data_IF_012976878992
#
_entry.id   IF_012976878992
#
_cell.length_a   1.000
_cell.length_b   1.000
_cell.length_c   1.000
_cell.angle_alpha   90.00
_cell.angle_beta   90.00
_cell.angle_gamma   90.00
#
_symmetry.space_group_name_H-M   'P 1'
#
loop_
_entity.id
_entity.type
_entity.pdbx_description
1 polymer ?
#
# COMPACT_ATOMS: atom_id res chain seq x y z
N UNK A 1 2.69 -13.13 8.22
CA UNK A 1 1.82 -13.77 7.12
C UNK A 1 2.40 -12.78 6.17
N UNK A 2 1.95 -11.82 5.96
CA UNK A 2 2.51 -10.89 4.60
C UNK A 2 3.54 -10.71 4.47
N UNK A 3 5.08 -10.40 5.49
CA UNK A 3 6.48 -10.84 5.07
C UNK A 3 6.46 -12.26 4.23
N UNK A 4 6.29 -13.02 5.20
CA UNK A 4 6.79 -14.35 4.27
C UNK A 4 6.34 -14.98 3.24
N UNK A 5 4.85 -14.16 2.45
CA UNK A 5 4.25 -14.21 1.33
C UNK A 5 4.79 -13.35 0.08
N UNK A 6 5.54 -12.16 0.80
CA UNK A 6 6.36 -10.93 0.01
C UNK A 6 7.74 -11.90 -0.08
N UNK A 7 8.58 -12.40 0.93
CA UNK A 7 9.80 -13.15 0.60
C UNK A 7 9.23 -14.31 -0.55
N UNK A 8 8.13 -15.37 -0.42
CA UNK A 8 7.87 -16.37 -1.31
C UNK A 8 7.63 -15.75 -2.80
N UNK A 9 7.03 -14.50 -3.08
CA UNK A 9 6.91 -13.56 -4.62
C UNK A 9 8.46 -13.27 -4.56
N UNK A 10 9.29 -12.59 -4.13
CA UNK A 10 10.75 -12.06 -4.39
C UNK A 10 11.65 -13.51 -4.37
N UNK A 11 11.25 -14.58 -3.84
CA UNK A 11 12.71 -15.24 -3.99
C UNK A 11 12.40 -16.61 -4.76
N UNK A 12 10.88 -16.73 -4.79
CA UNK A 12 10.46 -18.18 -5.60
C UNK A 12 9.65 -18.13 -6.48
N UNK A 13 9.23 -16.80 -6.75
CA UNK A 13 8.76 -16.33 -7.96
C UNK A 13 9.07 -15.44 -8.50
N UNK A 14 10.12 -14.47 -8.13
CA UNK A 14 10.80 -13.94 -8.84
C UNK A 14 10.25 -12.60 -9.09
N UNK A 15 8.87 -11.88 -8.70
CA UNK A 15 8.54 -10.89 -9.48
C UNK A 15 8.26 -9.54 -9.14
N UNK A 16 9.62 -9.28 -7.54
CA UNK A 16 9.90 -8.54 -6.91
C UNK A 16 11.10 -7.14 -7.59
N UNK A 17 11.01 -6.24 -7.29
CA UNK A 17 11.99 -5.33 -7.89
C UNK A 17 12.53 -4.39 -6.93
N UNK A 18 13.55 -3.49 -7.23
CA UNK A 18 14.59 -2.38 -6.11
C UNK A 18 13.14 -1.63 -5.70
N UNK A 19 12.63 -1.48 -6.18
CA UNK A 19 11.72 -0.06 -5.80
C UNK A 19 10.36 -0.72 -4.82
N UNK A 20 10.16 -2.08 -5.20
CA UNK A 20 9.09 -2.79 -4.46
C UNK A 20 9.47 -3.06 -2.97
N UNK A 21 10.70 -3.08 -3.13
CA UNK A 21 12.01 -3.56 -1.66
C UNK A 21 11.88 -2.38 -1.32
N UNK A 22 12.25 -1.07 -1.60
CA UNK A 22 12.42 0.27 -1.41
C UNK A 22 11.13 0.77 -0.68
N UNK A 23 10.23 -0.21 -0.87
CA UNK A 23 8.87 0.80 -0.56
C UNK A 23 8.66 0.11 0.90
N UNK A 24 8.78 -1.76 0.43
CA UNK A 24 8.50 -2.64 2.20
C UNK A 24 9.40 -1.80 3.16
N UNK A 25 10.78 -1.71 2.82
CA UNK A 25 11.45 -1.06 3.95
C UNK A 25 10.93 0.27 4.36
N UNK A 26 10.73 0.94 3.23
CA UNK A 26 10.16 2.27 3.79
C UNK A 26 8.46 1.68 5.05
N UNK A 27 8.01 1.28 4.90
CA UNK A 27 6.47 0.80 5.22
C UNK A 27 7.27 0.18 6.89
N UNK A 28 7.46 -1.16 6.21
CA UNK A 28 8.69 -1.72 7.77
C UNK A 28 8.92 -0.58 8.65
N UNK A 29 9.84 0.36 8.67
CA UNK A 29 10.17 1.55 9.23
C UNK A 29 9.37 2.82 9.39
N UNK A 30 7.95 2.57 9.33
CA UNK A 30 7.40 3.26 9.64
C UNK A 30 6.10 3.19 10.85
N UNK A 31 5.62 4.01 11.49
CA UNK A 31 4.69 3.86 12.80
C UNK A 31 3.79 3.05 12.58
N UNK A 32 3.15 2.49 13.70
CA UNK A 32 1.99 1.44 13.26
C UNK A 32 2.20 -0.01 12.11
N UNK A 33 2.88 0.20 11.68
CA UNK A 33 3.13 -0.70 10.49
C UNK A 33 3.56 -2.22 10.98
N UNK A 34 1.98 -3.24 10.63
CA UNK A 34 2.12 -4.57 11.52
C UNK A 34 2.55 -5.43 10.33
N UNK A 35 2.47 -5.00 9.08
CA UNK A 35 2.82 -5.97 7.89
C UNK A 35 2.77 -5.30 6.45
N UNK A 36 3.74 -5.52 5.69
CA UNK A 36 3.53 -5.25 4.05
C UNK A 36 3.83 -6.54 3.18
N UNK A 37 3.30 -5.95 1.76
CA UNK A 37 3.43 -7.09 1.01
C UNK A 37 3.06 -6.45 -0.49
N UNK A 38 4.44 -6.85 -1.70
CA UNK A 38 3.42 -6.89 -3.12
C UNK A 38 2.04 -7.12 -3.45
N UNK A 39 1.20 -6.35 -3.97
CA UNK A 39 0.18 -7.02 -4.62
C UNK A 39 -0.38 -6.16 -5.97
N UNK A 40 -1.04 -7.47 -6.80
CA UNK A 40 -1.21 -7.49 -7.73
C UNK A 40 0.07 -8.05 -8.53
N UNK A 41 0.26 -8.30 -10.09
CA UNK A 41 1.16 -8.95 -10.90
C UNK A 41 2.66 -8.55 -10.30
N UNK A 42 2.87 -7.62 -9.78
CA UNK A 42 4.59 -7.92 -10.06
C UNK A 42 5.49 -6.98 -10.64
N UNK A 43 7.00 -6.24 -10.77
CA UNK A 43 7.44 -5.62 -11.47
C UNK A 43 7.44 -4.00 -11.11
N UNK A 44 6.88 -3.75 -10.13
CA UNK A 44 6.81 -2.49 -9.33
C UNK A 44 5.26 -2.62 -9.07
N UNK A 45 4.45 -1.54 -9.49
CA UNK A 45 2.75 -1.48 -8.92
C UNK A 45 2.73 -0.76 -7.79
N UNK A 46 2.12 -1.82 -6.29
CA UNK A 46 1.28 -1.01 -5.43
C UNK A 46 1.67 -2.07 -4.39
N UNK A 47 2.08 -1.23 -3.28
CA UNK A 47 2.48 -2.47 -2.02
C UNK A 47 1.22 -2.52 -1.23
N UNK A 48 0.52 -3.25 -0.77
CA UNK A 48 -0.26 -2.91 0.52
C UNK A 48 0.19 -3.64 1.85
N UNK A 49 -0.10 -2.42 2.73
CA UNK A 49 0.56 -2.37 4.55
C UNK A 49 -0.75 -2.63 5.29
N UNK A 50 -0.36 -3.31 6.22
CA UNK A 50 -1.09 -3.29 7.57
C UNK A 50 -0.96 -2.77 8.26
N UNK A 51 -1.81 -1.20 8.64
CA UNK A 51 -1.20 -0.37 9.86
C UNK A 51 -2.60 -0.31 11.56
N UNK A 52 -2.13 -0.17 12.18
CA UNK A 52 -2.69 0.50 13.75
C UNK A 52 -3.57 1.88 13.05
N UNK A 53 -4.81 1.62 13.08
CA UNK A 53 -5.61 3.20 12.78
C UNK A 53 -5.38 4.00 13.16
N UNK A 54 -4.69 4.33 14.71
CA UNK A 54 -4.27 5.43 14.98
C UNK A 54 -2.56 6.17 14.74
N UNK A 55 -2.42 5.46 14.16
CA UNK A 55 -1.49 5.25 13.38
C UNK A 55 -0.71 6.01 11.91
N UNK A 56 -2.22 6.03 11.27
CA UNK A 56 -2.27 5.65 9.82
C UNK A 56 -1.83 6.68 8.78
N UNK A 57 -2.20 8.44 9.59
CA UNK A 57 -1.53 9.74 9.29
C UNK A 57 0.14 9.31 8.98
N UNK A 58 0.34 9.26 10.25
CA UNK A 58 1.98 9.56 10.72
C UNK A 58 2.43 8.60 9.47
N UNK A 59 1.95 7.29 9.58
CA UNK A 59 2.27 6.18 8.46
C UNK A 59 2.61 6.94 7.34
N UNK A 60 1.63 7.37 6.37
CA UNK A 60 0.97 7.71 5.26
C UNK A 60 2.65 8.87 4.95
N UNK A 61 3.14 9.74 5.70
CA UNK A 61 4.22 10.72 5.81
C UNK A 61 5.45 10.23 5.32
N UNK A 62 5.67 8.97 6.71
CA UNK A 62 6.51 8.24 6.97
C UNK A 62 7.06 7.60 5.44
N UNK A 63 5.60 6.72 5.52
CA UNK A 63 6.21 5.99 4.09
C UNK A 63 7.00 6.81 3.25
N UNK A 64 6.02 7.96 2.61
CA UNK A 64 5.80 8.76 1.31
C UNK A 64 7.42 8.94 1.29
N UNK A 65 7.85 9.87 2.51
CA UNK A 65 8.96 10.47 2.59
C UNK A 65 10.73 9.60 2.68
N UNK A 66 10.37 8.41 3.17
CA UNK A 66 11.40 7.21 3.28
C UNK A 66 11.39 7.03 1.96
N UNK A 67 10.35 6.23 0.94
CA UNK A 67 10.38 5.82 -0.25
C UNK A 67 11.18 6.94 -0.96
N UNK A 68 10.66 8.11 -0.99
CA UNK A 68 11.15 9.44 -1.94
C UNK A 68 12.76 9.61 -1.30
N UNK A 69 13.15 9.12 -0.70
CA UNK A 69 14.69 9.71 0.19
C UNK A 69 15.21 8.35 -0.43
N UNK A 70 14.68 7.24 -0.45
CA UNK A 70 15.34 5.99 -0.82
C UNK A 70 15.76 5.92 -2.59
N UNK A 71 14.61 6.32 -3.66
CA UNK A 71 14.56 5.68 -5.09
C UNK A 71 14.31 7.41 -5.77
N UNK A 72 14.08 8.24 -4.77
CA UNK A 72 14.39 9.46 -5.67
C UNK A 72 12.49 9.74 -6.39
N UNK A 73 11.58 9.05 -6.20
CA UNK A 73 10.14 8.56 -6.66
C UNK A 73 9.43 9.21 -5.79
N UNK A 74 8.45 9.76 -6.13
CA UNK A 74 7.05 10.42 -5.36
C UNK A 74 5.90 9.12 -5.25
N UNK A 75 5.61 8.58 -4.16
CA UNK A 75 4.89 8.03 -4.13
C UNK A 75 3.27 8.47 -4.04
N UNK A 76 2.48 7.98 -4.46
CA UNK A 76 0.57 7.93 -4.20
C UNK A 76 0.32 6.89 -3.22
N UNK A 77 0.27 7.58 -1.82
CA UNK A 77 -0.56 6.57 -0.50
C UNK A 77 -2.15 6.86 -0.42
N UNK A 78 -3.07 5.49 -0.62
CA UNK A 78 -4.01 5.73 -0.26
C UNK A 78 -4.25 5.14 0.99
N UNK A 79 -5.03 5.71 1.71
CA UNK A 79 -5.82 4.72 3.08
C UNK A 79 -7.56 4.67 2.58
N UNK A 80 -7.12 3.00 2.38
CA UNK A 80 -8.31 2.47 2.22
C UNK A 80 -8.95 1.53 3.17
N UNK A 81 -10.17 1.31 3.03
CA UNK A 81 -10.84 0.50 3.44
C UNK A 81 -11.63 -0.49 2.93
N UNK A 82 -11.99 -1.87 3.04
CA UNK A 82 -13.02 -2.74 2.66
C UNK A 82 -13.92 -2.36 2.15
N UNK A 83 -14.60 -2.61 0.81
CA UNK A 83 -15.81 -2.06 0.19
C UNK A 83 -17.08 -2.99 -0.35
N UNK A 84 -17.94 -2.82 -0.58
CA UNK A 84 -18.84 -3.64 -1.69
C UNK A 84 -18.05 -3.68 -2.97
N UNK A 85 -18.33 -4.67 -3.21
CA UNK A 85 -18.16 -5.22 -5.07
C UNK A 85 -19.24 -4.44 -5.79
N UNK A 86 -18.85 -4.04 -7.29
CA UNK A 86 -19.81 -4.09 -8.57
C UNK A 86 -21.61 -4.29 -8.10
N UNK A 87 -22.36 -2.73 -7.88
CA UNK A 87 -23.54 -3.07 -7.71
C UNK A 87 -24.44 -2.36 -8.45
N UNK A 88 -25.84 -2.26 -8.88
CA UNK A 88 -26.68 -1.43 -9.96
C UNK A 88 -26.87 -0.21 -8.70
N UNK A 89 -26.68 0.81 -9.23
CA UNK A 89 -26.98 1.85 -8.32
C UNK A 89 -28.39 2.26 -8.85
N UNK A 90 -29.41 2.59 -8.05
CA UNK A 90 -30.41 3.42 -7.75
C UNK A 90 -30.09 4.42 -8.85
N UNK A 91 -31.27 5.43 -9.74
CA UNK A 91 -30.51 6.90 -10.78
C UNK A 91 -30.72 7.71 -9.60
N UNK A 92 -31.16 7.84 -8.44
CA UNK A 92 -31.54 8.58 -7.34
C UNK A 92 -30.24 8.44 -6.28
N UNK A 93 -29.81 7.52 -5.94
CA UNK A 93 -28.60 7.25 -5.28
C UNK A 93 -27.82 8.22 -5.33
N UNK A 94 -27.18 9.42 -5.15
CA UNK A 94 -26.07 10.18 -5.71
C UNK A 94 -24.86 9.21 -5.28
N UNK A 95 -24.00 8.71 -6.11
CA UNK A 95 -22.90 7.99 -5.88
C UNK A 95 -22.03 9.04 -5.08
N UNK A 96 -21.69 9.12 -3.86
CA UNK A 96 -20.93 9.71 -3.22
C UNK A 96 -19.93 8.84 -3.11
N UNK A 97 -19.18 9.52 -4.29
CA UNK A 97 -16.91 9.34 -4.10
C UNK A 97 -16.87 9.18 -2.57
N UNK A 98 -16.24 8.19 -1.82
CA UNK A 98 -15.25 8.08 -0.96
C UNK A 98 -14.37 9.22 -1.05
N UNK A 99 -14.23 10.00 -0.41
CA UNK A 99 -13.22 11.05 0.13
C UNK A 99 -11.97 10.22 -0.02
N UNK A 100 -11.52 10.37 -1.55
CA UNK A 100 -10.14 10.10 -1.34
C UNK A 100 -9.15 11.55 -0.81
N UNK A 101 -8.99 11.44 0.42
CA UNK A 101 -8.00 12.36 1.49
C UNK A 101 -5.98 11.54 0.52
N UNK A 102 -6.02 12.69 -0.84
CA UNK A 102 -4.69 12.84 -0.89
C UNK A 102 -3.94 13.08 -0.09
#
# INVERSE_FOLDING_TARGET
LMEAAHESVRDNYEVSIPEVEAMLEAAHSSPGCIGARLTGAGWGGCVVAMVRESEVQDFAVSVAERYHRATSIRPDVFICNSATGAQVIARDEAFQLPTLTR
#
